data_IF_874088482528
#
_entry.id   IF_874088482528
#
_cell.length_a   1.000
_cell.length_b   1.000
_cell.length_c   1.000
_cell.angle_alpha   90.00
_cell.angle_beta   90.00
_cell.angle_gamma   90.00
#
_symmetry.space_group_name_H-M   'P 1'
#
loop_
_entity.id
_entity.type
_entity.pdbx_description
1 polymer ?
#
# COMPACT_ATOMS: atom_id res chain seq x y z
N UNK A 1 -15.38 11.28 -40.09
CA UNK A 1 -15.51 9.73 -39.16
C UNK A 1 -13.86 10.23 -38.31
N UNK A 2 -13.42 10.51 -37.09
CA UNK A 2 -12.88 11.29 -35.86
C UNK A 2 -12.78 9.75 -35.64
N UNK A 3 -11.24 9.31 -34.45
CA UNK A 3 -11.37 8.10 -34.11
C UNK A 3 -10.76 8.67 -32.65
N UNK A 4 -11.86 7.87 -31.84
CA UNK A 4 -12.32 8.83 -30.14
C UNK A 4 -11.50 7.71 -29.71
N UNK A 5 -10.75 8.12 -28.73
CA UNK A 5 -10.27 6.68 -27.81
C UNK A 5 -10.50 7.00 -26.67
N UNK A 6 -10.73 5.93 -25.85
CA UNK A 6 -11.62 5.72 -24.41
C UNK A 6 -10.66 5.01 -23.18
N UNK A 7 -10.32 5.76 -22.03
CA UNK A 7 -9.39 5.18 -21.56
C UNK A 7 -10.34 5.20 -20.02
N UNK A 8 -10.23 3.90 -19.12
CA UNK A 8 -11.13 3.79 -18.43
C UNK A 8 -10.38 3.77 -16.81
N UNK A 9 -10.65 4.53 -15.91
CA UNK A 9 -10.16 4.12 -14.32
C UNK A 9 -10.57 5.05 -13.50
N UNK A 10 -10.03 4.78 -12.27
CA UNK A 10 -10.28 5.75 -11.00
C UNK A 10 -9.33 6.65 -10.80
N UNK A 11 -8.15 6.37 -11.40
CA UNK A 11 -6.71 7.48 -11.05
C UNK A 11 -6.52 8.29 -9.59
N UNK A 12 -6.78 7.31 -8.83
CA UNK A 12 -6.81 7.58 -7.44
C UNK A 12 -5.80 6.91 -6.66
N UNK A 13 -4.68 7.90 -6.46
CA UNK A 13 -4.14 9.29 -7.03
C UNK A 13 -3.34 8.96 -8.44
N UNK A 14 -3.62 9.98 -9.00
CA UNK A 14 -2.79 9.93 -10.53
C UNK A 14 -1.42 9.98 -10.61
N UNK A 15 -0.46 9.57 -11.01
CA UNK A 15 1.32 9.03 -11.35
C UNK A 15 1.62 8.82 -12.31
N UNK A 16 2.67 8.91 -12.46
CA UNK A 16 3.57 8.93 -13.92
C UNK A 16 2.75 7.44 -14.88
N UNK A 17 2.76 6.20 -14.03
CA UNK A 17 2.00 5.60 -15.17
C UNK A 17 0.78 5.95 -15.64
N UNK A 18 -0.20 6.72 -15.09
CA UNK A 18 -1.58 6.69 -15.70
C UNK A 18 -0.97 8.20 -16.87
N UNK A 19 -0.05 8.69 -16.46
CA UNK A 19 0.24 10.19 -17.70
C UNK A 19 0.79 9.22 -18.98
N UNK A 20 1.19 8.18 -19.12
CA UNK A 20 2.19 7.31 -19.82
C UNK A 20 0.97 6.87 -20.31
N UNK A 21 0.02 5.96 -20.04
CA UNK A 21 -1.06 4.96 -20.50
C UNK A 21 -1.72 6.49 -21.55
N UNK A 22 -2.27 7.34 -20.77
CA UNK A 22 -2.89 8.98 -21.38
C UNK A 22 -2.09 9.39 -22.73
N UNK A 23 -1.24 9.49 -22.54
CA UNK A 23 -0.10 10.01 -23.66
C UNK A 23 -0.08 9.05 -24.86
N UNK A 24 0.20 7.89 -24.76
CA UNK A 24 0.02 6.72 -25.58
C UNK A 24 -1.23 6.76 -26.23
N UNK A 25 -2.33 6.41 -25.30
CA UNK A 25 -3.83 6.35 -26.30
C UNK A 25 -4.26 7.39 -26.79
N UNK A 26 -3.37 9.02 -26.35
CA UNK A 26 -3.50 9.96 -27.35
C UNK A 26 -2.88 9.92 -29.02
N UNK A 27 -2.23 9.29 -29.04
CA UNK A 27 -1.65 8.90 -30.24
C UNK A 27 -2.50 8.33 -31.02
N UNK A 28 -3.47 6.99 -30.73
CA UNK A 28 -3.67 6.21 -31.49
C UNK A 28 -5.63 7.35 -31.94
N UNK A 29 -5.54 8.08 -31.64
CA UNK A 29 -7.12 8.69 -32.53
C UNK A 29 -6.97 10.52 -32.46
N UNK A 30 -8.19 11.38 -32.73
CA UNK A 30 -7.99 12.32 -32.65
C UNK A 30 -8.81 13.07 -31.66
N UNK A 31 -9.39 11.94 -30.85
CA UNK A 31 -9.91 12.71 -29.59
C UNK A 31 -9.51 11.37 -28.71
N UNK A 32 -9.25 11.76 -27.09
CA UNK A 32 -8.81 10.92 -25.78
C UNK A 32 -10.01 11.32 -25.19
N UNK A 33 -11.11 10.28 -24.41
CA UNK A 33 -12.38 11.11 -23.75
C UNK A 33 -12.03 9.81 -22.82
N UNK A 34 -11.49 10.11 -21.30
CA UNK A 34 -11.53 9.40 -20.03
C UNK A 34 -12.97 9.08 -19.57
N UNK A 35 -13.21 8.11 -19.22
CA UNK A 35 -15.04 7.56 -18.42
C UNK A 35 -13.95 7.41 -16.79
N UNK A 36 -14.38 8.11 -15.98
CA UNK A 36 -14.00 8.55 -14.74
C UNK A 36 -14.50 7.50 -13.80
N UNK A 37 -13.85 6.10 -13.05
CA UNK A 37 -15.01 5.64 -12.21
C UNK A 37 -15.18 6.90 -10.80
N UNK A 38 -16.42 6.83 -10.20
CA UNK A 38 -16.99 7.38 -8.76
C UNK A 38 -16.14 7.19 -7.76
N UNK A 39 -16.41 7.71 -6.60
CA UNK A 39 -15.77 7.11 -5.04
C UNK A 39 -16.27 5.87 -4.73
N UNK A 40 -17.73 5.48 -5.28
CA UNK A 40 -18.34 4.19 -4.65
C UNK A 40 -17.64 2.53 -5.68
N UNK A 41 -16.88 3.01 -6.54
CA UNK A 41 -16.10 1.85 -7.39
C UNK A 41 -14.94 2.38 -6.66
N UNK A 42 -14.47 3.23 -5.97
CA UNK A 42 -12.93 3.06 -5.55
C UNK A 42 -12.90 2.48 -3.79
N UNK A 43 -14.24 2.76 -3.20
CA UNK A 43 -14.48 2.49 -2.25
C UNK A 43 -14.72 0.39 -2.17
N UNK A 44 -15.27 0.44 -2.77
CA UNK A 44 -15.51 -1.39 -3.20
C UNK A 44 -14.08 -1.93 -3.47
N UNK A 45 -13.16 -1.29 -4.77
CA UNK A 45 -12.24 -1.60 -5.02
C UNK A 45 -10.89 -1.92 -3.61
N UNK A 46 -10.74 -0.85 -3.51
CA UNK A 46 -10.03 0.09 -2.29
C UNK A 46 -9.72 -0.09 -0.69
N UNK A 47 -11.43 -0.22 -0.08
CA UNK A 47 -12.28 -0.25 1.04
C UNK A 47 -12.36 1.92 1.48
N UNK A 48 -11.55 2.82 0.61
CA UNK A 48 -11.53 4.33 0.36
C UNK A 48 -11.31 4.73 -0.28
N UNK A 49 -11.43 5.70 -1.40
CA UNK A 49 -11.15 6.67 -2.01
C UNK A 49 -9.79 7.40 -1.49
N UNK A 50 -9.03 7.74 -1.77
CA UNK A 50 -7.73 8.81 -1.79
C UNK A 50 -8.33 10.20 -2.04
N UNK A 51 -8.70 10.77 -3.15
CA UNK A 51 -9.15 11.50 -3.70
C UNK A 51 -10.80 11.81 -4.10
N UNK A 52 -11.73 12.76 -3.85
CA UNK A 52 -13.20 12.71 -4.20
C UNK A 52 -13.23 12.72 -5.45
N UNK A 53 -14.37 12.27 -6.05
CA UNK A 53 -14.53 12.20 -7.36
C UNK A 53 -14.36 14.00 -7.73
N UNK A 54 -14.76 14.68 -7.82
CA UNK A 54 -14.82 15.93 -8.27
C UNK A 54 -13.39 16.72 -8.78
N UNK A 55 -12.27 16.12 -7.03
CA UNK A 55 -11.24 16.80 -7.04
C UNK A 55 -10.14 15.68 -8.54
N UNK A 56 -10.46 14.33 -8.35
CA UNK A 56 -9.65 13.59 -9.49
C UNK A 56 -10.12 14.27 -10.97
N UNK A 57 -11.65 14.50 -11.35
CA UNK A 57 -12.23 14.75 -12.40
C UNK A 57 -11.64 16.26 -12.84
N UNK A 58 -11.45 17.17 -11.88
CA UNK A 58 -10.93 18.41 -12.28
C UNK A 58 -8.94 17.85 -12.84
N UNK A 59 -8.48 17.34 -11.85
CA UNK A 59 -7.42 17.09 -12.36
C UNK A 59 -7.12 16.34 -13.81
N UNK A 60 -7.64 15.19 -13.96
CA UNK A 60 -7.62 14.57 -15.19
C UNK A 60 -8.28 15.43 -16.44
N UNK A 61 -8.94 16.59 -15.86
CA UNK A 61 -9.45 17.55 -16.76
C UNK A 61 -8.53 18.33 -17.39
N UNK A 62 -7.54 18.62 -16.74
CA UNK A 62 -6.37 19.93 -16.91
C UNK A 62 -5.09 19.19 -17.64
N UNK A 63 -5.28 18.08 -17.65
CA UNK A 63 -4.31 17.16 -18.73
C UNK A 63 -4.62 17.65 -20.13
N UNK A 64 -3.28 17.76 -20.71
CA UNK A 64 -3.26 18.21 -21.62
C UNK A 64 -3.76 17.38 -23.00
N UNK A 65 -3.74 16.14 -22.66
CA UNK A 65 -3.69 14.71 -23.71
C UNK A 65 -5.26 14.68 -23.63
N UNK A 66 -5.77 14.98 -22.42
CA UNK A 66 -7.23 14.63 -22.53
C UNK A 66 -8.17 15.34 -23.18
N UNK A 67 -9.07 15.19 -23.99
CA UNK A 67 -9.96 16.05 -24.67
C UNK A 67 -11.58 16.12 -23.76
N UNK A 68 -11.48 15.10 -23.11
CA UNK A 68 -13.26 15.15 -22.35
C UNK A 68 -12.75 14.34 -20.98
N UNK A 69 -13.91 14.30 -20.13
CA UNK A 69 -13.68 13.51 -19.15
C UNK A 69 -15.64 13.42 -18.57
N UNK A 70 -15.54 11.97 -18.96
CA UNK A 70 -17.17 11.73 -18.20
C UNK A 70 -17.46 10.93 -17.05
N UNK A 71 -18.06 11.53 -16.80
CA UNK A 71 -18.85 10.25 -15.47
C UNK A 71 -19.90 9.09 -15.96
N UNK A 72 -20.25 8.25 -15.37
CA UNK A 72 -20.92 7.03 -15.48
C UNK A 72 -21.44 6.14 -14.35
N UNK A 73 -22.62 5.64 -14.28
CA UNK A 73 -23.25 5.03 -13.46
C UNK A 73 -22.09 3.56 -12.95
N UNK A 74 -21.86 3.09 -12.09
CA UNK A 74 -21.35 1.85 -12.36
C UNK A 74 -22.24 0.60 -12.10
N UNK A 75 -21.98 -0.47 -13.10
CA UNK A 75 -22.74 -1.86 -12.83
C UNK A 75 -22.12 -2.49 -12.25
N UNK A 76 -23.32 -3.65 -11.51
CA UNK A 76 -22.77 -4.84 -10.78
C UNK A 76 -21.44 -5.93 -11.10
N UNK A 77 -20.52 -5.20 -12.49
CA UNK A 77 -19.29 -6.08 -13.05
C UNK A 77 -18.34 -5.19 -12.83
N UNK A 78 -18.21 -3.91 -11.95
CA UNK A 78 -17.35 -2.85 -11.81
C UNK A 78 -16.59 -2.56 -13.36
N UNK A 79 -17.44 -2.67 -14.48
CA UNK A 79 -17.41 -2.21 -15.76
C UNK A 79 -17.59 -1.02 -16.17
N UNK A 80 -17.18 -0.48 -17.65
CA UNK A 80 -17.67 0.92 -18.01
C UNK A 80 -18.24 1.03 -19.54
N UNK A 81 -19.38 -0.54 -18.89
CA UNK A 81 -20.15 -0.61 -20.54
C UNK A 81 -20.59 0.79 -20.43
N UNK A 82 -21.89 1.31 -19.60
CA UNK A 82 -22.41 2.71 -19.72
C UNK A 82 -21.65 3.87 -20.40
N UNK A 83 -20.58 3.99 -19.80
CA UNK A 83 -19.57 5.03 -20.42
C UNK A 83 -19.22 4.82 -21.62
N UNK A 84 -19.20 3.44 -22.20
CA UNK A 84 -18.85 3.37 -23.38
C UNK A 84 -20.10 3.61 -24.45
N UNK A 85 -21.35 3.03 -24.35
CA UNK A 85 -22.66 3.00 -24.73
C UNK A 85 -23.03 4.86 -24.92
N UNK A 86 -22.87 5.55 -23.58
CA UNK A 86 -23.02 7.32 -23.48
C UNK A 86 -22.11 7.60 -24.89
N UNK A 87 -20.61 7.46 -24.77
CA UNK A 87 -20.00 7.50 -25.94
C UNK A 87 -20.64 7.42 -27.14
N UNK A 88 -20.72 6.24 -27.68
CA UNK A 88 -21.38 5.32 -28.75
C UNK A 88 -22.99 6.72 -29.19
N UNK A 89 -23.48 6.84 -28.41
CA UNK A 89 -24.47 8.11 -28.48
C UNK A 89 -24.18 9.32 -28.76
N UNK A 90 -23.31 9.43 -28.62
CA UNK A 90 -22.64 11.12 -28.51
C UNK A 90 -21.68 11.32 -29.89
N UNK A 91 -21.29 10.07 -30.38
CA UNK A 91 -20.40 10.56 -31.12
C UNK A 91 -20.75 8.92 -32.33
N UNK A 92 -22.48 8.92 -32.99
CA UNK A 92 -22.56 8.01 -33.31
C UNK A 92 -21.92 8.03 -34.77
N UNK A 93 -21.35 8.33 -35.40
CA UNK A 93 -20.46 8.41 -36.52
C UNK A 93 -18.69 8.24 -36.82
N UNK A 94 -18.50 7.87 -35.64
CA UNK A 94 -17.01 8.07 -35.12
C UNK A 94 -16.44 6.98 -35.01
N UNK A 95 -15.35 6.57 -34.88
CA UNK A 95 -14.57 5.24 -34.29
C UNK A 95 -14.21 4.73 -33.16
N UNK A 96 -14.95 4.07 -32.29
CA UNK A 96 -14.52 4.56 -30.63
C UNK A 96 -13.86 3.45 -30.65
N UNK A 97 -12.65 3.86 -29.98
CA UNK A 97 -11.86 2.73 -29.96
C UNK A 97 -11.54 2.88 -27.71
N UNK A 98 -11.70 1.44 -27.50
CA UNK A 98 -11.48 0.99 -25.66
C UNK A 98 -10.15 0.58 -25.96
N UNK A 99 -8.99 1.59 -24.91
CA UNK A 99 -7.93 0.94 -24.52
C UNK A 99 -7.47 0.74 -23.10
N UNK A 100 -7.11 -0.29 -23.00
CA UNK A 100 -6.74 -0.35 -21.52
C UNK A 100 -5.02 -0.59 -21.25
N UNK A 101 -5.16 -0.33 -20.49
CA UNK A 101 -3.55 -0.33 -19.73
C UNK A 101 -3.05 -2.03 -18.97
N UNK A 102 -1.82 -2.39 -19.35
CA UNK A 102 -1.54 -3.55 -18.75
C UNK A 102 -2.08 -5.08 -19.17
N UNK A 103 -1.49 -6.29 -18.64
CA UNK A 103 -2.33 -7.40 -18.71
C UNK A 103 -3.23 -8.12 -18.54
N UNK A 104 -4.27 -7.15 -18.60
CA UNK A 104 -6.01 -7.39 -18.30
C UNK A 104 -6.54 -8.35 -19.75
N UNK A 105 -6.77 -9.24 -18.68
CA UNK A 105 -6.97 -10.71 -20.15
C UNK A 105 -7.48 -10.23 -21.32
N UNK A 106 -6.65 -10.26 -22.57
CA UNK A 106 -6.92 -9.65 -23.68
C UNK A 106 -8.14 -10.59 -24.09
N UNK A 107 -8.97 -11.22 -23.67
CA UNK A 107 -10.35 -12.26 -24.23
C UNK A 107 -11.63 -12.27 -23.56
N UNK A 108 -11.42 -11.38 -22.47
CA UNK A 108 -12.54 -11.73 -21.45
C UNK A 108 -13.02 -10.17 -20.85
N UNK A 109 -13.00 -9.34 -20.92
CA UNK A 109 -13.40 -7.80 -20.28
C UNK A 109 -14.74 -7.72 -20.57
N UNK A 110 -15.95 -7.53 -19.77
CA UNK A 110 -17.19 -7.43 -19.97
C UNK A 110 -17.58 -6.02 -20.74
N UNK A 111 -16.92 -5.32 -20.92
CA UNK A 111 -16.53 -3.77 -22.16
C UNK A 111 -16.90 -4.52 -23.70
N UNK A 112 -16.78 -5.65 -24.05
CA UNK A 112 -16.81 -6.51 -25.22
C UNK A 112 -17.78 -6.96 -25.04
N UNK A 113 -18.96 -6.96 -24.41
CA UNK A 113 -20.27 -6.91 -24.57
C UNK A 113 -20.88 -5.52 -25.47
N UNK A 114 -20.01 -4.16 -25.33
CA UNK A 114 -20.37 -3.12 -26.21
C UNK A 114 -20.23 -3.62 -27.27
N UNK A 115 -21.26 -4.02 -28.84
CA UNK A 115 -21.35 -4.30 -29.85
C UNK A 115 -20.37 -2.56 -30.37
N UNK A 116 -19.86 -2.64 -31.28
CA UNK A 116 -18.82 -1.39 -32.54
C UNK A 116 -18.46 -0.79 -31.41
N UNK A 117 -17.62 -1.59 -30.89
CA UNK A 117 -16.40 -1.05 -30.49
C UNK A 117 -15.21 -1.47 -30.54
N UNK A 118 -14.01 -1.14 -30.81
CA UNK A 118 -13.10 -1.42 -31.47
C UNK A 118 -11.97 -1.40 -29.88
N UNK A 119 -10.78 -2.35 -29.91
CA UNK A 119 -10.33 -2.56 -28.32
C UNK A 119 -8.69 -2.82 -28.94
N UNK A 120 -8.03 -2.34 -27.86
CA UNK A 120 -6.35 -1.46 -28.10
C UNK A 120 -5.97 -2.46 -26.83
N UNK A 121 -4.87 -3.52 -26.65
CA UNK A 121 -4.26 -3.22 -25.67
C UNK A 121 -3.17 -3.14 -24.72
N UNK A 122 -2.50 -3.48 -24.01
CA UNK A 122 -1.24 -2.98 -23.75
C UNK A 122 -0.31 -1.45 -23.87
N UNK A 123 -1.83 -0.75 -24.17
CA UNK A 123 -1.65 0.77 -24.09
C UNK A 123 -0.62 1.20 -23.08
N UNK A 124 -0.01 1.91 -23.22
CA UNK A 124 1.32 2.01 -21.86
C UNK A 124 2.21 1.17 -21.52
N UNK A 125 2.40 0.15 -22.20
CA UNK A 125 3.89 -0.41 -22.02
C UNK A 125 3.30 -1.83 -21.05
N UNK A 126 3.91 -2.77 -21.19
CA UNK A 126 3.90 -3.77 -20.20
C UNK A 126 4.43 -3.83 -18.49
N UNK A 127 5.52 -3.15 -19.03
CA UNK A 127 6.43 -2.80 -17.81
C UNK A 127 5.14 -1.68 -16.65
N UNK A 128 4.79 -2.31 -15.42
CA UNK A 128 3.85 -1.22 -14.73
C UNK A 128 4.62 -1.29 -13.84
N UNK A 129 5.62 0.52 -14.31
CA UNK A 129 6.70 0.71 -12.97
C UNK A 129 6.35 1.14 -11.97
N UNK A 130 5.03 1.88 -11.78
CA UNK A 130 4.48 2.46 -10.51
C UNK A 130 2.69 1.93 -10.33
N UNK A 131 2.49 1.74 -9.16
CA UNK A 131 1.13 1.86 -8.70
C UNK A 131 0.61 2.81 -7.78
N UNK A 132 -0.19 3.30 -7.65
CA UNK A 132 -1.31 3.73 -6.69
C UNK A 132 -0.99 3.66 -4.94
N UNK A 133 -1.51 2.05 -5.26
CA UNK A 133 -1.73 1.62 -3.93
C UNK A 133 0.00 1.33 -3.09
N UNK A 134 0.96 1.11 -4.40
CA UNK A 134 2.42 1.05 -3.69
C UNK A 134 2.64 2.48 -3.18
N UNK A 135 2.42 3.65 -3.67
CA UNK A 135 2.94 4.96 -3.20
C UNK A 135 1.71 5.21 -2.16
N UNK A 136 0.70 4.90 -1.62
CA UNK A 136 -0.25 4.78 -0.62
C UNK A 136 0.28 4.18 0.72
N UNK A 137 1.20 3.01 -0.04
CA UNK A 137 1.09 1.70 1.19
C UNK A 137 2.49 2.60 2.00
N UNK A 138 3.17 3.05 1.46
CA UNK A 138 4.63 3.46 1.70
C UNK A 138 3.96 5.14 2.17
N UNK A 139 3.74 5.79 1.63
CA UNK A 139 2.87 7.01 2.12
C UNK A 139 2.32 7.08 3.77
N UNK A 140 1.61 5.82 4.31
CA UNK A 140 0.59 5.48 5.17
C UNK A 140 0.94 5.12 6.11
N UNK A 141 2.73 4.53 6.24
CA UNK A 141 3.27 4.15 6.97
C UNK A 141 4.70 4.49 7.09
N UNK A 142 5.00 5.80 7.77
CA UNK A 142 6.40 5.98 8.04
C UNK A 142 7.31 5.05 8.49
N UNK A 143 8.30 4.14 8.03
CA UNK A 143 9.45 3.19 8.48
C UNK A 143 10.89 3.50 8.03
N UNK A 144 11.53 2.45 8.94
CA UNK A 144 12.81 2.61 8.69
C UNK A 144 13.72 1.23 7.98
N UNK A 145 14.60 0.97 7.47
CA UNK A 145 15.41 0.31 7.13
C UNK A 145 16.67 -0.12 7.96
N UNK A 146 16.75 -1.14 8.93
CA UNK A 146 17.64 -1.24 9.79
C UNK A 146 19.01 -2.18 9.11
N UNK A 147 19.92 -2.58 9.73
CA UNK A 147 20.72 -4.02 9.56
C UNK A 147 20.24 -5.25 9.61
N UNK A 148 19.29 -5.12 11.22
CA UNK A 148 18.21 -6.25 11.75
C UNK A 148 16.98 -6.62 11.10
N UNK A 149 16.55 -5.76 10.24
CA UNK A 149 15.09 -5.51 9.39
C UNK A 149 14.92 -4.26 9.07
N UNK A 150 13.56 -3.78 9.47
CA UNK A 150 12.43 -2.93 9.24
C UNK A 150 11.16 -2.66 9.88
N UNK A 151 10.42 -1.60 10.41
CA UNK A 151 9.74 -1.34 11.03
C UNK A 151 8.77 -0.14 10.49
N UNK A 152 7.13 -0.40 10.11
CA UNK A 152 6.56 0.05 10.05
C UNK A 152 5.72 1.06 11.23
N UNK A 153 5.21 2.67 10.96
CA UNK A 153 4.49 3.06 12.56
C UNK A 153 3.35 3.00 11.81
N UNK A 154 2.66 2.14 12.60
CA UNK A 154 1.46 1.87 11.91
C UNK A 154 0.33 2.72 12.86
N UNK A 155 0.50 3.56 13.92
CA UNK A 155 -0.57 4.78 15.26
C UNK A 155 0.63 4.79 15.60
N UNK A 156 0.21 6.44 15.97
CA UNK A 156 0.71 7.26 17.12
C UNK A 156 -0.32 8.11 17.32
N UNK A 157 -0.26 8.66 18.43
CA UNK A 157 -1.00 9.33 19.37
C UNK A 157 0.07 9.90 20.17
N UNK A 158 0.97 11.66 19.88
CA UNK A 158 1.58 12.01 20.55
C UNK A 158 1.18 13.11 21.40
N UNK A 159 -0.68 12.95 21.61
CA UNK A 159 -0.97 13.88 22.69
C UNK A 159 -1.63 13.55 23.63
N UNK A 160 -2.74 12.39 23.21
CA UNK A 160 -3.18 12.29 24.33
C UNK A 160 -3.47 10.66 25.23
N UNK A 161 -2.85 9.74 24.93
CA UNK A 161 -2.42 8.58 25.10
C UNK A 161 -0.71 8.31 25.44
N UNK A 162 -0.08 8.89 24.52
CA UNK A 162 1.39 8.22 23.96
C UNK A 162 1.72 7.06 23.40
N UNK A 163 0.07 6.64 22.96
CA UNK A 163 0.43 5.07 22.42
C UNK A 163 0.94 5.46 21.12
N UNK A 164 1.93 4.43 20.48
CA UNK A 164 2.67 4.27 19.22
C UNK A 164 2.27 2.74 19.04
N UNK A 165 1.54 2.34 18.05
CA UNK A 165 2.09 0.81 17.61
C UNK A 165 2.91 1.17 15.95
N UNK A 166 3.55 -0.38 16.13
CA UNK A 166 4.88 -0.56 15.49
C UNK A 166 4.42 -2.02 14.79
N UNK A 167 4.89 -2.37 13.24
CA UNK A 167 5.12 -3.34 12.76
C UNK A 167 6.95 -3.60 12.60
N UNK A 168 7.32 -4.36 13.41
CA UNK A 168 8.53 -4.70 13.74
C UNK A 168 8.35 -6.22 12.54
N UNK A 169 9.89 -6.32 11.42
CA UNK A 169 9.92 -7.19 11.19
C UNK A 169 11.46 -7.93 11.04
N UNK A 170 11.69 -8.69 11.66
CA UNK A 170 13.61 -9.11 12.38
C UNK A 170 13.58 -10.01 10.90
N UNK A 171 14.00 -9.51 10.77
CA UNK A 171 15.23 -10.72 9.31
C UNK A 171 16.13 -11.73 9.58
N UNK A 172 16.08 -13.32 8.55
CA UNK A 172 16.71 -14.18 8.90
C UNK A 172 18.21 -13.78 10.06
N UNK A 173 18.50 -14.64 11.02
CA UNK A 173 19.65 -14.65 11.49
C UNK A 173 19.97 -13.35 12.28
N UNK A 174 19.01 -12.26 12.32
CA UNK A 174 19.19 -10.78 12.97
C UNK A 174 18.59 -11.01 14.09
N UNK A 175 18.81 -10.05 15.15
CA UNK A 175 18.38 -9.63 16.51
C UNK A 175 18.36 -7.60 16.40
N UNK A 176 17.36 -7.22 17.33
CA UNK A 176 17.57 -6.10 18.10
C UNK A 176 18.63 -6.22 19.20
N UNK A 177 19.28 -4.53 19.46
CA UNK A 177 19.96 -4.72 21.28
C UNK A 177 19.19 -5.61 22.29
N UNK A 178 19.66 -5.65 23.49
CA UNK A 178 19.70 -5.95 24.46
C UNK A 178 18.82 -4.62 25.67
N UNK A 179 18.15 -4.10 25.46
CA UNK A 179 18.00 -2.70 25.63
C UNK A 179 16.61 -2.87 27.31
N UNK A 180 15.89 -1.45 27.63
CA UNK A 180 15.39 -1.64 28.20
C UNK A 180 14.16 0.51 28.16
N UNK A 181 13.32 0.70 28.59
CA UNK A 181 12.44 2.14 28.39
C UNK A 181 12.54 2.50 29.69
N UNK A 182 12.35 3.43 30.03
CA UNK A 182 11.91 4.40 31.83
C UNK A 182 11.00 4.74 31.61
N UNK A 183 10.10 5.33 29.86
CA UNK A 183 8.99 6.02 30.38
C UNK A 183 7.49 5.50 29.48
N UNK A 184 8.26 4.39 29.03
CA UNK A 184 7.40 3.35 28.43
C UNK A 184 6.81 1.83 28.61
N UNK A 185 5.88 0.83 28.67
CA UNK A 185 6.06 -0.19 28.68
C UNK A 185 5.39 -0.72 27.06
N UNK A 186 5.90 -1.68 26.75
CA UNK A 186 5.23 -2.12 25.36
C UNK A 186 4.59 -3.40 25.54
N UNK A 187 3.83 -3.70 24.86
CA UNK A 187 2.87 -4.75 24.56
C UNK A 187 3.71 -5.57 22.94
N UNK A 188 3.88 -6.76 22.78
CA UNK A 188 4.30 -8.04 21.48
C UNK A 188 3.58 -8.42 21.22
N UNK A 189 2.94 -8.88 19.89
CA UNK A 189 2.56 -9.84 19.77
C UNK A 189 2.93 -10.32 18.25
N UNK A 190 3.09 -11.93 18.42
CA UNK A 190 3.76 -12.29 17.28
C UNK A 190 3.36 -12.32 15.90
N UNK A 191 3.15 -11.92 14.72
CA UNK A 191 1.80 -11.79 14.07
C UNK A 191 2.25 -12.55 12.85
N UNK A 192 3.37 -13.18 12.78
CA UNK A 192 3.58 -13.77 11.52
C UNK A 192 5.49 -14.81 11.81
N UNK A 193 5.64 -15.90 11.54
CA UNK A 193 7.21 -16.53 11.82
C UNK A 193 7.48 -16.61 13.74
N UNK A 194 8.74 -16.89 13.28
CA UNK A 194 8.61 -17.76 14.98
C UNK A 194 10.40 -16.43 15.46
N UNK A 195 10.74 -16.55 16.80
CA UNK A 195 11.62 -15.75 17.37
C UNK A 195 11.90 -16.29 18.65
N UNK A 196 13.31 -15.89 19.29
CA UNK A 196 13.41 -15.87 20.49
C UNK A 196 13.30 -14.93 21.07
N UNK A 197 12.86 -14.85 22.74
CA UNK A 197 12.53 -13.47 23.42
C UNK A 197 13.66 -13.62 24.76
N UNK A 198 14.94 -12.68 24.46
CA UNK A 198 15.69 -12.24 26.33
C UNK A 198 14.92 -11.68 27.00
N UNK A 199 14.42 -11.70 27.93
CA UNK A 199 13.21 -10.99 28.90
C UNK A 199 13.88 -11.51 30.55
N UNK A 200 13.68 -9.74 30.95
CA UNK A 200 13.85 -9.80 32.62
C UNK A 200 13.28 -8.63 33.04
N UNK A 201 12.45 -8.72 34.07
CA UNK A 201 11.79 -7.98 34.44
C UNK A 201 12.61 -7.06 35.68
N UNK A 202 14.02 -7.64 36.09
CA UNK A 202 14.82 -7.34 36.86
C UNK A 202 16.14 -6.68 36.24
N UNK A 203 17.34 -7.73 36.88
CA UNK A 203 18.44 -7.39 36.34
C UNK A 203 18.46 -7.92 35.31
N UNK A 204 19.54 -7.28 34.50
CA UNK A 204 19.94 -8.19 32.95
C UNK A 204 20.73 -9.35 32.85
N UNK A 205 21.19 -9.64 33.92
CA UNK A 205 21.76 -11.01 34.50
C UNK A 205 20.73 -12.54 34.12
N UNK A 206 19.64 -12.17 35.17
CA UNK A 206 18.30 -12.33 35.29
C UNK A 206 17.88 -12.81 34.00
N UNK A 207 18.22 -12.86 32.25
CA UNK A 207 17.29 -12.67 31.62
C UNK A 207 17.25 -14.36 31.24
N UNK A 208 15.86 -14.44 30.78
CA UNK A 208 15.57 -15.36 30.25
C UNK A 208 15.39 -15.89 28.82
N UNK A 209 15.87 -17.00 28.12
CA UNK A 209 15.41 -17.02 26.64
C UNK A 209 14.21 -17.68 27.08
N UNK A 210 13.46 -16.97 26.08
CA UNK A 210 12.46 -17.76 25.39
C UNK A 210 11.46 -17.90 24.28
N UNK A 211 11.29 -18.94 23.79
CA UNK A 211 10.89 -19.18 21.94
C UNK A 211 9.69 -18.82 21.81
N UNK A 212 9.40 -18.22 21.00
CA UNK A 212 7.27 -17.63 20.48
C UNK A 212 7.73 -18.00 19.29
N UNK A 213 6.33 -18.51 18.76
CA UNK A 213 5.63 -18.41 17.11
C UNK A 213 5.07 -17.97 17.43
N UNK A 214 3.28 -18.15 16.56
CA UNK A 214 2.71 -17.06 16.17
C UNK A 214 1.63 -17.47 17.12
N UNK A 215 0.73 -15.87 17.03
CA UNK A 215 0.01 -15.66 18.27
C UNK A 215 1.12 -15.31 19.61
N UNK A 216 2.00 -15.75 19.98
CA UNK A 216 2.60 -15.29 21.56
C UNK A 216 2.67 -14.15 21.78
N UNK A 217 2.84 -13.99 23.05
CA UNK A 217 2.59 -12.24 23.25
C UNK A 217 3.74 -12.03 24.60
N UNK A 218 3.99 -11.10 24.65
CA UNK A 218 4.60 -10.41 25.94
C UNK A 218 4.18 -9.08 26.43
N UNK A 219 3.90 -9.08 27.85
CA UNK A 219 3.91 -7.35 28.20
C UNK A 219 5.07 -7.25 28.99
N UNK A 220 6.01 -6.16 28.44
CA UNK A 220 7.00 -5.56 28.91
C UNK A 220 7.15 -4.72 29.37
N UNK A 221 6.98 -4.65 30.67
CA UNK A 221 7.12 -3.27 31.63
C UNK A 221 8.00 -2.39 31.60
N UNK A 222 8.19 -0.74 32.14
CA UNK A 222 8.92 -0.51 32.47
C UNK A 222 9.93 -1.08 32.95
N UNK A 223 11.17 -0.26 32.19
CA UNK A 223 12.88 -0.94 33.01
C UNK A 223 12.69 -2.41 32.99
N UNK A 224 11.90 -3.04 32.09
CA UNK A 224 12.27 -4.40 32.06
C UNK A 224 13.13 -5.05 30.83
N UNK A 225 14.21 -5.36 30.78
CA UNK A 225 14.93 -5.57 30.19
C UNK A 225 14.39 -6.77 28.90
N UNK A 226 14.38 -6.35 27.43
CA UNK A 226 13.78 -7.24 26.64
C UNK A 226 14.98 -7.21 25.28
N UNK A 227 14.92 -8.20 24.41
CA UNK A 227 15.45 -8.67 23.30
C UNK A 227 15.09 -9.35 22.40
N UNK A 228 14.59 -9.07 20.97
CA UNK A 228 14.43 -10.54 20.35
C UNK A 228 15.19 -10.30 19.30
N UNK A 229 15.48 -11.68 19.14
CA UNK A 229 16.46 -12.59 18.08
C UNK A 229 15.25 -13.18 17.01
N UNK A 230 15.98 -13.25 15.80
CA UNK A 230 15.35 -14.24 14.71
C UNK A 230 16.25 -15.28 14.73
N UNK A 231 16.94 -16.49 15.11
CA UNK A 231 18.00 -17.15 14.89
C UNK A 231 17.18 -17.87 13.27
N UNK A 232 16.22 -17.85 12.65
CA UNK A 232 15.35 -18.73 12.02
C UNK A 232 15.77 -18.24 10.52
N UNK A 233 15.41 -19.21 9.77
CA UNK A 233 15.54 -18.99 7.89
C UNK A 233 14.57 -18.05 7.42
N UNK A 234 13.38 -17.57 7.94
CA UNK A 234 12.16 -17.01 7.27
C UNK A 234 12.24 -15.50 8.60
N UNK A 235 11.53 -14.47 8.01
CA UNK A 235 11.68 -13.43 8.56
C UNK A 235 10.32 -13.54 9.75
N UNK A 236 10.41 -13.05 11.18
CA UNK A 236 9.43 -13.25 11.97
C UNK A 236 9.01 -11.18 12.14
N UNK A 237 7.55 -11.42 12.18
CA UNK A 237 6.61 -10.31 12.36
C UNK A 237 6.27 -10.24 13.51
N UNK A 238 6.31 -8.67 14.17
CA UNK A 238 6.03 -8.42 15.49
C UNK A 238 5.55 -7.08 15.72
N UNK A 239 3.86 -7.13 16.18
CA UNK A 239 3.33 -5.78 16.05
C UNK A 239 3.65 -5.76 17.19
N UNK A 240 3.77 -4.63 17.81
CA UNK A 240 4.49 -3.64 18.80
C UNK A 240 3.62 -2.68 19.23
N UNK A 241 3.20 -2.47 20.68
CA UNK A 241 2.23 -1.34 21.01
C UNK A 241 3.07 -1.17 21.89
N UNK A 242 3.07 0.55 21.85
CA UNK A 242 4.16 1.45 23.43
C UNK A 242 3.23 1.92 23.77
N UNK A 243 3.20 2.34 25.17
CA UNK A 243 2.42 3.40 25.76
C UNK A 243 3.32 3.62 26.89
N UNK A 244 3.09 4.92 27.60
CA UNK A 244 3.29 5.38 28.82
C UNK A 244 3.37 7.07 29.12
N UNK A 245 4.51 7.47 29.31
CA UNK A 245 4.95 9.03 29.71
C UNK A 245 5.16 9.57 27.97
N UNK A 246 6.20 8.62 28.06
CA UNK A 246 6.90 8.92 26.55
C UNK A 246 6.96 8.05 25.30
N UNK A 247 6.85 8.08 24.37
CA UNK A 247 7.27 7.13 23.31
C UNK A 247 8.70 7.42 22.19
N UNK A 248 9.50 7.70 22.99
CA UNK A 248 10.63 8.38 22.28
C UNK A 248 11.94 7.87 21.80
N UNK A 249 12.37 7.63 20.77
CA UNK A 249 13.75 7.01 21.04
C UNK A 249 15.25 7.26 21.98
N UNK A 250 15.06 8.50 22.70
CA UNK A 250 15.94 8.93 23.65
C UNK A 250 15.16 8.42 25.14
N UNK A 251 14.74 7.57 25.29
CA UNK A 251 13.89 6.19 26.44
C UNK A 251 14.71 5.25 26.23
N UNK A 252 15.62 4.96 25.18
CA UNK A 252 16.19 3.38 25.10
C UNK A 252 17.39 3.01 25.40
N UNK A 253 17.82 2.84 26.94
CA UNK A 253 19.20 2.52 27.30
C UNK A 253 19.24 1.05 26.40
N UNK A 254 20.68 0.69 26.17
CA UNK A 254 21.18 -0.40 25.28
C UNK A 254 22.32 -0.69 26.05
N UNK A 255 22.06 -2.04 26.40
CA UNK A 255 23.55 -2.70 26.97
C UNK A 255 24.28 -3.45 26.36
N UNK A 256 23.78 -4.74 24.90
CA UNK A 256 24.55 -4.94 24.34
C UNK A 256 24.18 -4.80 22.81
N UNK A 257 24.68 -5.27 21.94
CA UNK A 257 23.79 -5.28 20.51
C UNK A 257 23.75 -6.46 19.98
N UNK A 258 23.13 -6.84 19.10
CA UNK A 258 22.94 -8.56 18.50
C UNK A 258 24.48 -8.83 17.95
N UNK A 259 24.96 -9.55 17.87
CA UNK A 259 25.95 -10.53 17.65
C UNK A 259 25.65 -11.49 16.62
N UNK A 260 26.03 -11.12 14.98
CA UNK A 260 25.29 -12.82 14.05
C UNK A 260 26.75 -13.60 14.33
N UNK A 261 28.06 -13.35 14.85
CA UNK A 261 28.77 -14.49 15.01
C UNK A 261 28.13 -15.62 15.76
N UNK A 262 27.33 -15.70 16.54
CA UNK A 262 26.40 -16.43 17.85
C UNK A 262 25.61 -17.45 16.66
N UNK A 263 25.42 -17.55 15.47
CA UNK A 263 24.63 -18.39 14.71
C UNK A 263 25.73 -19.26 13.73
N UNK A 264 26.99 -18.83 13.38
CA UNK A 264 28.11 -19.79 12.91
C UNK A 264 28.82 -20.93 13.58
#
# INVERSE_FOLDING_TARGET
MKKIIVVSGGFDPIHSGHIQLLNDAKKLGDKLIVALNDDSWLVEKKGKEFMPFNERKIIIESLNMVDEVIDFENDDEGSCKDALNKIKKNYPNDLVIFCNGGDRGKNNIPEMDVEGIEFEFSVGGDDKKNSSSWILKEWKYDGEERLWGKFYNLFSDYGDTGVKVKELVVFPKKGLSFQRHFYRSEIWFVSKGKCIVNYSEGKPEDAKEISFGLEDRLHINKKAWHQIINPFDEPCHIIEIQYGEKTIEEDIERLRYFDEKSFK
#
